data_IF_630683650878
#
_entry.id   IF_630683650878
#
_cell.length_a   1.000
_cell.length_b   1.000
_cell.length_c   1.000
_cell.angle_alpha   90.00
_cell.angle_beta   90.00
_cell.angle_gamma   90.00
#
_symmetry.space_group_name_H-M   'P 1'
#
loop_
_entity.id
_entity.type
_entity.pdbx_description
1 polymer ?
#
# COMPACT_ATOMS: atom_id res chain seq x y z
N UNK A 1 14.20 2.33 -22.78
CA UNK A 1 12.44 2.30 -22.28
C UNK A 1 12.58 2.11 -21.34
N UNK A 2 11.96 2.00 -20.22
CA UNK A 2 12.11 2.29 -18.57
C UNK A 2 10.59 1.56 -18.20
N UNK A 3 11.15 0.82 -17.30
CA UNK A 3 9.62 0.58 -16.38
C UNK A 3 9.34 1.03 -15.56
N UNK A 4 7.99 1.49 -14.93
CA UNK A 4 7.63 2.06 -14.28
C UNK A 4 6.66 1.21 -13.19
N UNK A 5 6.25 1.31 -12.06
CA UNK A 5 5.30 1.10 -11.45
C UNK A 5 4.01 2.51 -11.04
N UNK A 6 3.54 2.11 -11.66
CA UNK A 6 1.80 3.01 -11.93
C UNK A 6 0.57 2.41 -11.30
N UNK A 7 0.35 3.48 -10.18
CA UNK A 7 -1.19 2.78 -9.45
C UNK A 7 -2.01 3.55 -10.83
N UNK A 8 -3.33 2.41 -10.60
CA UNK A 8 -4.77 2.82 -10.61
C UNK A 8 -5.70 2.47 -9.51
N UNK A 9 -5.87 3.64 -8.85
CA UNK A 9 -7.45 3.54 -7.73
C UNK A 9 -8.23 3.90 -8.47
N UNK A 10 -9.60 2.92 -7.77
CA UNK A 10 -10.62 3.30 -8.09
C UNK A 10 -11.75 3.05 -7.05
N UNK A 11 -13.11 3.22 -6.59
CA UNK A 11 -13.68 3.07 -5.69
C UNK A 11 -14.32 1.27 -6.08
N UNK A 12 -14.15 1.05 -4.80
CA UNK A 12 -14.93 -0.97 -5.03
C UNK A 12 -16.49 -0.17 -4.54
N UNK A 13 -17.18 -1.19 -5.14
CA UNK A 13 -18.36 -1.30 -4.73
C UNK A 13 -18.93 -2.81 -3.97
N UNK A 14 -18.39 -3.44 -2.92
CA UNK A 14 -18.83 -4.95 -2.50
C UNK A 14 -19.85 -4.95 -1.72
N UNK A 15 -20.68 -5.59 -1.99
CA UNK A 15 -21.60 -6.03 -1.03
C UNK A 15 -21.53 -6.06 1.04
N UNK A 16 -22.74 -5.98 1.29
CA UNK A 16 -22.48 -5.93 2.88
C UNK A 16 -21.67 -7.26 3.35
N UNK A 17 -21.61 -8.47 3.13
CA UNK A 17 -21.13 -9.57 3.30
C UNK A 17 -19.34 -9.36 2.85
N UNK A 18 -19.41 -8.77 1.75
CA UNK A 18 -17.56 -8.49 1.18
C UNK A 18 -17.20 -7.34 2.16
N UNK A 19 -17.45 -6.15 2.30
CA UNK A 19 -17.73 -5.36 3.21
C UNK A 19 -17.13 -5.97 4.76
N UNK A 20 -18.12 -6.73 5.03
CA UNK A 20 -17.60 -7.50 6.86
C UNK A 20 -16.33 -8.30 6.04
N UNK A 21 -16.26 -8.59 5.64
CA UNK A 21 -14.98 -9.94 5.34
C UNK A 21 -13.47 -9.12 4.81
N UNK A 22 -13.65 -8.07 4.31
CA UNK A 22 -12.92 -7.12 4.10
C UNK A 22 -12.49 -6.53 5.74
N UNK A 23 -13.63 -6.21 6.01
CA UNK A 23 -13.36 -5.65 7.72
C UNK A 23 -12.08 -6.94 8.40
N UNK A 24 -12.46 -7.65 8.37
CA UNK A 24 -11.93 -8.67 9.17
C UNK A 24 -10.89 -9.25 8.55
N UNK A 25 -10.07 -8.74 7.76
CA UNK A 25 -9.06 -9.14 6.93
C UNK A 25 -8.61 -8.38 7.02
N UNK A 26 -8.78 -6.80 7.24
CA UNK A 26 -7.91 -5.73 7.94
C UNK A 26 -7.82 -5.79 9.02
N UNK A 27 -8.43 -6.44 10.50
CA UNK A 27 -8.67 -6.83 11.42
C UNK A 27 -7.20 -7.73 11.88
N UNK A 28 -7.49 -8.60 10.61
CA UNK A 28 -6.45 -9.44 11.02
C UNK A 28 -4.92 -8.82 10.78
N UNK A 29 -4.73 -8.62 9.42
CA UNK A 29 -3.82 -7.68 9.28
C UNK A 29 -3.39 -6.75 10.44
N UNK A 30 -3.76 -5.63 11.12
CA UNK A 30 -3.63 -5.14 11.97
C UNK A 30 -3.30 -5.81 12.90
N UNK A 31 -3.82 -6.67 13.34
CA UNK A 31 -3.50 -7.28 14.93
C UNK A 31 -2.43 -7.67 14.71
N UNK A 32 -1.81 -8.37 13.35
CA UNK A 32 -0.49 -9.19 12.91
C UNK A 32 0.41 -8.47 13.10
N UNK A 33 -0.02 -7.42 12.20
CA UNK A 33 1.20 -5.78 12.44
C UNK A 33 1.89 -5.68 13.82
N UNK A 34 0.43 -5.39 15.36
CA UNK A 34 0.53 -5.19 16.30
C UNK A 34 1.48 -6.04 16.84
N UNK A 35 0.84 -7.75 16.48
CA UNK A 35 2.01 -8.52 17.22
C UNK A 35 3.72 -8.27 17.05
N UNK A 36 3.58 -8.23 15.64
CA UNK A 36 5.52 -8.59 14.80
C UNK A 36 6.13 -7.09 15.43
N UNK A 37 5.33 -6.20 15.47
CA UNK A 37 5.79 -4.90 16.51
C UNK A 37 5.86 -5.17 17.78
N UNK A 38 5.59 -5.96 18.34
CA UNK A 38 5.45 -5.94 19.51
C UNK A 38 6.90 -6.58 20.13
N UNK A 39 6.74 -7.49 19.58
CA UNK A 39 7.81 -8.77 19.50
C UNK A 39 9.45 -8.40 18.77
N UNK A 40 9.08 -7.46 17.87
CA UNK A 40 10.52 -6.66 16.98
C UNK A 40 10.87 -5.83 18.34
N UNK A 41 10.21 -5.30 18.87
CA UNK A 41 10.46 -4.46 19.91
C UNK A 41 11.11 -4.62 21.12
N UNK A 42 10.52 -6.31 21.73
CA UNK A 42 10.81 -7.29 22.62
C UNK A 42 12.70 -7.56 21.97
N UNK A 43 13.19 -7.63 20.70
CA UNK A 43 13.97 -8.61 20.22
C UNK A 43 14.98 -7.07 20.05
N UNK A 44 14.22 -6.50 20.07
CA UNK A 44 15.84 -4.95 20.10
C UNK A 44 15.98 -4.74 21.43
N UNK A 45 14.89 -4.67 21.81
CA UNK A 45 15.44 -4.29 23.65
C UNK A 45 16.40 -5.32 24.46
N UNK A 46 16.33 -6.35 23.79
CA UNK A 46 17.39 -7.51 24.29
C UNK A 46 18.73 -7.34 24.13
N UNK A 47 19.23 -6.42 22.37
CA UNK A 47 20.25 -5.71 21.73
C UNK A 47 20.35 -6.95 20.66
N UNK A 48 19.93 -7.44 20.54
CA UNK A 48 19.77 -8.57 19.41
C UNK A 48 19.22 -7.49 18.56
N UNK A 49 19.48 -8.21 16.68
CA UNK A 49 19.11 -7.54 15.75
C UNK A 49 18.26 -7.82 15.18
N UNK A 50 17.85 -6.13 14.16
CA UNK A 50 16.31 -6.69 13.83
C UNK A 50 15.86 -7.75 12.94
N UNK A 51 14.65 -8.67 13.43
CA UNK A 51 14.37 -10.00 12.49
C UNK A 51 14.38 -9.81 11.46
N UNK A 52 14.77 -10.75 10.65
CA UNK A 52 14.32 -10.45 9.06
C UNK A 52 13.21 -10.71 8.85
N UNK A 53 12.71 -10.57 7.55
CA UNK A 53 10.76 -10.53 7.24
C UNK A 53 10.63 -12.28 7.06
N UNK A 54 11.67 -12.94 6.81
CA UNK A 54 11.30 -14.38 6.74
C UNK A 54 10.60 -14.43 8.07
N UNK A 55 11.93 -14.16 9.04
CA UNK A 55 11.70 -14.99 10.70
C UNK A 55 10.44 -14.20 11.26
N UNK A 56 9.86 -12.97 10.52
CA UNK A 56 8.55 -12.46 11.16
C UNK A 56 7.51 -13.17 10.42
N UNK A 57 7.85 -13.97 9.44
CA UNK A 57 6.63 -14.82 8.47
C UNK A 57 6.37 -16.03 9.24
N UNK A 58 7.39 -16.63 10.16
CA UNK A 58 7.52 -17.72 10.71
C UNK A 58 6.95 -18.04 12.00
N UNK A 59 6.69 -16.71 12.47
CA UNK A 59 5.90 -16.04 13.63
C UNK A 59 4.51 -16.44 13.19
N UNK A 60 3.87 -16.07 11.86
CA UNK A 60 2.51 -16.49 11.71
C UNK A 60 2.31 -17.76 11.66
N UNK A 61 3.09 -18.65 11.22
CA UNK A 61 2.77 -20.09 11.51
C UNK A 61 2.19 -20.81 13.32
N UNK A 62 3.34 -19.90 13.85
CA UNK A 62 2.72 -20.16 15.31
C UNK A 62 1.61 -19.86 15.84
N UNK A 63 1.66 -17.94 15.37
CA UNK A 63 0.28 -17.25 15.77
C UNK A 63 -1.16 -18.23 15.65
N UNK A 64 -1.28 -18.82 14.14
CA UNK A 64 -2.31 -19.60 14.04
C UNK A 64 -2.84 -21.35 14.44
N UNK A 65 -1.59 -21.55 15.13
CA UNK A 65 -2.24 -22.53 15.74
C UNK A 65 -2.49 -22.19 17.37
N UNK A 66 -1.99 -20.69 17.85
CA UNK A 66 -2.33 -20.44 19.10
C UNK A 66 -3.96 -20.14 19.68
N UNK A 67 -4.30 -20.63 20.57
CA UNK A 67 -5.73 -20.46 20.54
C UNK A 67 -7.02 -18.76 20.91
N UNK A 68 -5.87 -18.67 21.45
CA UNK A 68 -5.90 -17.02 21.49
C UNK A 68 -5.86 -16.63 20.54
N UNK A 69 -5.19 -16.90 19.02
CA UNK A 69 -5.06 -16.16 18.20
C UNK A 69 -5.72 -16.80 16.77
N UNK A 70 -6.61 -17.84 17.06
CA UNK A 70 -7.08 -18.86 16.29
C UNK A 70 -7.79 -18.32 15.12
N UNK A 71 -8.47 -17.20 14.91
CA UNK A 71 -9.44 -16.73 14.28
C UNK A 71 -8.41 -16.03 13.23
N UNK A 72 -6.90 -16.07 13.21
CA UNK A 72 -5.84 -15.73 11.82
C UNK A 72 -5.91 -16.81 10.82
N UNK A 73 -6.74 -17.87 11.41
CA UNK A 73 -6.79 -18.93 10.27
C UNK A 73 -7.34 -18.72 9.11
N UNK A 74 -8.37 -17.99 9.53
CA UNK A 74 -9.31 -17.79 8.59
C UNK A 74 -8.75 -15.94 7.36
N UNK A 75 -7.72 -15.48 8.11
CA UNK A 75 -7.57 -14.62 7.23
C UNK A 75 -6.55 -15.49 5.74
N UNK A 76 -6.61 -14.06 4.64
CA UNK A 76 -5.84 -14.79 3.97
C UNK A 76 -4.08 -14.49 4.12
N UNK A 77 -3.49 -15.92 4.21
CA UNK A 77 -1.89 -15.88 4.02
C UNK A 77 -1.08 -14.89 3.94
N UNK A 78 -1.74 -14.81 2.44
CA UNK A 78 -0.41 -13.84 1.28
C UNK A 78 -0.74 -12.14 2.36
N UNK A 79 -1.76 -12.25 2.79
CA UNK A 79 -2.01 -10.73 3.31
C UNK A 79 -1.41 -10.67 4.80
N UNK A 80 -1.20 -11.95 5.55
CA UNK A 80 -0.87 -11.51 6.53
C UNK A 80 0.79 -11.37 6.39
N UNK A 81 1.33 -11.78 5.75
CA UNK A 81 2.44 -11.95 5.58
C UNK A 81 3.12 -10.79 5.07
N UNK A 82 2.55 -10.74 4.22
CA UNK A 82 2.46 -9.01 3.08
C UNK A 82 2.66 -7.96 4.44
N UNK A 83 1.57 -8.10 5.55
CA UNK A 83 1.92 -6.68 6.50
C UNK A 83 2.95 -7.03 7.74
N UNK A 84 3.76 -8.17 7.28
CA UNK A 84 4.61 -8.21 8.62
C UNK A 84 6.25 -7.97 7.74
N UNK A 85 6.11 -8.08 6.18
CA UNK A 85 7.42 -7.57 5.26
C UNK A 85 7.12 -6.21 5.11
N UNK A 86 5.91 -5.53 4.91
CA UNK A 86 5.47 -3.76 5.38
C UNK A 86 6.25 -3.80 6.54
N UNK A 87 5.98 -4.00 8.00
CA UNK A 87 6.44 -3.64 9.03
C UNK A 87 8.08 -4.19 8.98
N UNK A 88 8.93 -5.01 8.89
CA UNK A 88 9.84 -5.13 8.36
C UNK A 88 10.61 -4.17 7.80
N UNK A 89 10.09 -3.93 6.33
CA UNK A 89 10.46 -2.24 5.24
C UNK A 89 10.53 -1.10 6.31
N UNK A 90 9.37 -1.12 7.36
CA UNK A 90 9.21 -0.09 7.95
C UNK A 90 10.49 0.44 8.92
N UNK A 91 10.97 -0.94 9.85
CA UNK A 91 12.09 -0.82 10.59
C UNK A 91 13.25 -0.48 9.65
N UNK A 92 13.74 -1.29 8.68
CA UNK A 92 14.88 -1.17 8.24
C UNK A 92 14.97 0.58 7.40
N UNK A 93 13.82 1.00 7.26
CA UNK A 93 13.72 2.37 6.82
C UNK A 93 14.05 3.59 8.33
N UNK A 94 13.44 3.13 9.04
CA UNK A 94 13.52 3.52 10.53
C UNK A 94 15.30 3.75 10.71
N UNK A 95 15.87 2.61 10.12
CA UNK A 95 17.35 2.64 10.78
C UNK A 95 18.26 2.96 9.60
N UNK A 96 17.78 3.39 8.76
CA UNK A 96 18.30 4.27 7.06
C UNK A 96 18.78 5.72 7.85
N UNK A 97 19.89 6.15 8.09
CA UNK A 97 20.13 7.02 8.17
C UNK A 97 20.11 8.42 7.58
N UNK A 98 19.87 8.13 5.83
CA UNK A 98 19.63 9.08 5.14
C UNK A 98 18.31 9.73 4.81
N UNK A 99 17.30 8.37 5.56
CA UNK A 99 15.62 8.90 5.72
C UNK A 99 15.21 9.23 7.06
N UNK A 100 14.67 10.29 6.89
CA UNK A 100 13.85 10.50 8.29
C UNK A 100 12.74 10.04 8.86
N UNK A 101 13.13 8.46 8.37
CA UNK A 101 11.69 7.82 8.63
C UNK A 101 11.99 7.42 10.42
N UNK A 102 10.79 7.63 10.64
CA UNK A 102 10.19 7.34 12.21
C UNK A 102 9.74 5.69 12.65
N UNK A 103 10.35 5.31 13.83
CA UNK A 103 9.77 3.94 13.84
C UNK A 103 8.71 3.66 13.94
N UNK A 104 8.56 2.13 13.33
CA UNK A 104 6.74 2.12 13.25
C UNK A 104 5.94 1.62 14.26
N UNK A 105 4.93 2.33 14.56
CA UNK A 105 3.48 2.44 15.40
C UNK A 105 3.11 1.58 15.37
N UNK A 106 1.86 1.30 16.55
CA UNK A 106 1.32 0.98 17.12
C UNK A 106 -0.02 0.93 15.96
N UNK A 107 -0.55 0.03 15.32
CA UNK A 107 -2.01 0.49 14.54
C UNK A 107 -3.28 0.23 15.34
N UNK A 108 -3.93 1.17 15.27
CA UNK A 108 -5.28 0.91 16.17
C UNK A 108 -6.21 1.21 14.68
N UNK A 109 -7.29 0.76 15.04
CA UNK A 109 -8.76 0.30 14.42
C UNK A 109 -9.18 2.37 14.15
N UNK A 110 -8.79 2.88 12.82
CA UNK A 110 -9.14 4.19 12.90
C UNK A 110 -10.43 3.98 11.83
N UNK A 111 -11.35 4.63 11.09
CA UNK A 111 -12.45 4.89 10.96
C UNK A 111 -11.92 5.40 9.04
N UNK A 112 -11.32 4.59 8.72
CA UNK A 112 -10.84 4.69 6.95
C UNK A 112 -9.86 4.39 6.54
N UNK A 113 -8.54 4.03 7.38
CA UNK A 113 -6.83 4.22 6.76
C UNK A 113 -6.83 2.54 6.88
N UNK A 114 -7.70 1.91 7.04
CA UNK A 114 -7.12 0.29 6.98
C UNK A 114 -6.67 -0.23 5.95
N UNK A 115 -6.26 -1.14 5.12
CA UNK A 115 -5.65 -1.72 4.02
C UNK A 115 -5.28 -3.05 4.03
N UNK A 116 -5.91 -3.98 3.10
CA UNK A 116 -5.06 -5.25 2.73
C UNK A 116 -4.36 -5.15 1.42
N UNK A 117 -3.43 -5.85 1.44
CA UNK A 117 -2.50 -6.36 -0.38
C UNK A 117 -2.67 -7.75 -0.75
N UNK A 118 -3.22 -7.71 -1.66
CA UNK A 118 -3.26 -9.03 -2.62
C UNK A 118 -2.15 -8.72 -3.32
N UNK A 119 -1.07 -9.63 -3.22
CA UNK A 119 0.46 -9.88 -3.65
C UNK A 119 0.16 -10.93 -5.04
N UNK A 120 0.69 -11.22 -6.06
CA UNK A 120 1.00 -12.16 -6.99
C UNK A 120 -0.15 -12.24 -7.85
N UNK A 121 -0.69 -10.84 -8.16
CA UNK A 121 -2.39 -10.65 -8.60
C UNK A 121 -2.69 -11.99 -9.78
N UNK A 122 -1.84 -12.31 -10.56
CA UNK A 122 -2.22 -13.16 -11.94
C UNK A 122 -2.78 -14.88 -11.14
N UNK A 123 -1.36 -14.80 -10.10
CA UNK A 123 -2.13 -16.38 -9.65
C UNK A 123 -3.21 -16.34 -8.51
N UNK A 124 -4.13 -15.43 -8.07
CA UNK A 124 -4.94 -15.49 -7.08
C UNK A 124 -6.14 -14.24 -7.17
N UNK A 125 -5.92 -13.92 -8.09
CA UNK A 125 -6.74 -12.44 -8.60
C UNK A 125 -7.09 -12.81 -10.47
N UNK A 126 -8.30 -12.13 -11.23
CA UNK A 126 -8.82 -12.08 -11.84
C UNK A 126 -9.20 -10.50 -12.10
N UNK A 127 -8.82 -9.89 -13.20
CA UNK A 127 -9.84 -8.63 -13.62
C UNK A 127 -10.31 -8.56 -14.57
N UNK A 128 -11.68 -8.48 -14.77
CA UNK A 128 -12.66 -8.61 -15.81
C UNK A 128 -13.36 -7.30 -16.10
N UNK A 129 -13.85 -6.21 -17.41
CA UNK A 129 -14.19 -5.32 -16.92
C UNK A 129 -14.18 -4.72 -15.93
N UNK A 130 -15.30 -4.31 -15.38
CA UNK A 130 -15.67 -3.18 -14.23
C UNK A 130 -16.27 -4.28 -12.81
N UNK A 131 -14.94 -5.07 -12.99
CA UNK A 131 -14.90 -6.54 -11.57
C UNK A 131 -13.84 -6.88 -11.00
N UNK A 132 -13.81 -7.34 -10.25
CA UNK A 132 -12.67 -8.18 -9.74
C UNK A 132 -12.44 -8.94 -9.04
N UNK A 133 -11.46 -10.29 -9.56
CA UNK A 133 -11.81 -11.74 -8.41
C UNK A 133 -10.83 -11.42 -7.66
N UNK A 134 -11.29 -11.80 -6.69
CA UNK A 134 -10.29 -11.88 -4.62
C UNK A 134 -10.64 -13.08 -4.16
N UNK A 135 -9.51 -13.50 -3.78
CA UNK A 135 -9.67 -14.94 -3.15
C UNK A 135 -10.06 -14.52 -1.83
N UNK A 136 -10.35 -15.68 -1.26
CA UNK A 136 -10.59 -15.63 0.64
C UNK A 136 -11.96 -14.81 1.22
N UNK A 137 -12.82 -16.22 0.31
CA UNK A 137 -14.12 -15.86 -0.45
C UNK A 137 -14.57 -14.57 -0.53
N UNK A 138 -14.06 -13.89 -0.90
CA UNK A 138 -15.01 -12.25 -1.69
C UNK A 138 -15.05 -12.19 -2.95
N UNK A 139 -14.49 -13.61 -3.69
CA UNK A 139 -15.09 -13.44 -5.20
C UNK A 139 -14.65 -12.37 -5.69
N UNK A 140 -16.50 -12.26 -7.06
CA UNK A 140 -15.93 -11.27 -7.60
C UNK A 140 -16.96 -9.69 -7.02
N UNK A 141 -16.30 -8.89 -7.48
CA UNK A 141 -16.14 -7.34 -6.48
C UNK A 141 -16.32 -6.14 -7.70
N UNK A 142 -17.37 -5.44 -7.41
CA UNK A 142 -17.34 -4.85 -8.68
C UNK A 142 -16.77 -3.53 -8.37
N UNK A 143 -16.45 -2.64 -9.16
CA UNK A 143 -15.70 -1.24 -9.01
C UNK A 143 -15.83 -0.38 -10.02
N UNK A 144 -15.89 1.16 -9.74
CA UNK A 144 -16.19 2.03 -10.51
C UNK A 144 -15.16 2.51 -11.14
N UNK A 145 -15.10 2.18 -12.45
CA UNK A 145 -13.71 1.85 -13.39
C UNK A 145 -14.30 3.70 -14.51
N UNK A 146 -13.14 4.40 -13.71
CA UNK A 146 -13.15 5.57 -14.33
C UNK A 146 -11.78 5.55 -15.93
N UNK A 147 -10.95 4.65 -15.56
CA UNK A 147 -10.21 4.39 -16.87
C UNK A 147 -10.03 2.72 -16.95
N UNK A 148 -9.53 2.65 -18.18
CA UNK A 148 -8.67 1.47 -18.33
C UNK A 148 -7.22 1.30 -17.63
N UNK A 149 -7.15 0.12 -16.96
CA UNK A 149 -5.84 -0.97 -16.20
C UNK A 149 -4.88 -1.16 -17.69
N UNK A 150 -4.10 -0.25 -17.48
CA UNK A 150 -3.25 -0.77 -18.68
C UNK A 150 -1.55 -0.96 -17.78
N UNK A 151 -1.33 -2.08 -18.47
CA UNK A 151 0.35 -2.97 -17.85
C UNK A 151 -0.23 -3.95 -17.24
N UNK A 152 0.92 -4.75 -16.97
CA UNK A 152 0.90 -5.94 -16.12
C UNK A 152 0.75 -5.94 -14.59
N UNK A 153 -0.67 -6.51 -14.08
CA UNK A 153 -0.51 -5.93 -12.15
C UNK A 153 -0.22 -6.86 -11.61
N UNK A 154 1.07 -6.05 -10.98
CA UNK A 154 1.54 -6.87 -9.47
C UNK A 154 1.09 -7.04 -8.57
N UNK A 155 0.46 -6.26 -8.01
CA UNK A 155 -0.62 -6.28 -6.97
C UNK A 155 -1.69 -5.48 -7.19
N UNK A 156 -2.64 -5.61 -5.83
CA UNK A 156 -3.80 -5.10 -5.51
C UNK A 156 -4.28 -4.41 -4.51
N UNK A 157 -4.31 -3.26 -4.00
CA UNK A 157 -4.54 -2.81 -2.79
C UNK A 157 -5.57 -2.52 -2.13
N UNK A 158 -6.48 -3.26 -1.35
CA UNK A 158 -7.66 -2.82 -0.69
C UNK A 158 -7.68 -1.78 0.73
N UNK A 159 -7.88 -0.78 0.34
CA UNK A 159 -8.33 0.45 1.34
C UNK A 159 -9.64 0.76 1.82
N UNK A 160 -10.05 0.98 3.05
CA UNK A 160 -11.05 1.82 3.60
C UNK A 160 -10.41 3.30 3.88
N UNK A 161 -11.52 4.10 3.10
CA UNK A 161 -11.24 5.71 3.53
C UNK A 161 -12.90 6.10 3.78
N UNK A 162 -12.96 7.13 4.57
CA UNK A 162 -13.93 8.05 4.80
C UNK A 162 -15.54 7.06 4.42
N UNK A 163 -15.18 5.65 5.29
CA UNK A 163 -16.51 4.96 5.04
C UNK A 163 -16.43 3.67 3.47
N UNK A 164 -15.79 4.39 2.65
CA UNK A 164 -15.88 3.99 1.16
C UNK A 164 -14.27 2.98 1.18
N UNK A 165 -14.62 2.07 0.05
CA UNK A 165 -13.89 0.91 -0.33
C UNK A 165 -12.93 1.45 -1.79
N UNK A 166 -11.85 1.38 -1.59
CA UNK A 166 -11.38 1.65 -2.86
C UNK A 166 -10.12 0.53 -2.87
N UNK A 167 -9.83 0.07 -4.42
CA UNK A 167 -8.92 -0.48 -4.60
C UNK A 167 -7.58 0.45 -5.30
N UNK A 168 -6.87 -0.04 -5.19
CA UNK A 168 -5.33 -0.01 -5.87
C UNK A 168 -5.06 -0.80 -6.64
N UNK A 169 -4.78 -0.97 -7.60
CA UNK A 169 -4.15 -1.66 -8.74
C UNK A 169 -2.29 -1.06 -8.96
N UNK A 170 -1.43 -1.69 -8.53
CA UNK A 170 -0.07 -1.19 -9.22
C UNK A 170 0.29 -2.35 -10.54
N UNK A 171 0.53 -1.57 -11.59
CA UNK A 171 0.64 -2.13 -12.45
C UNK A 171 2.33 -1.79 -13.12
N UNK A 172 2.98 -2.33 -13.82
CA UNK A 172 4.06 -2.63 -14.77
C UNK A 172 3.65 -2.22 -15.87
N UNK A 173 4.54 -0.88 -16.01
CA UNK A 173 4.21 -0.89 -17.47
C UNK A 173 6.09 -0.20 -18.08
N UNK A 174 5.81 -0.68 -19.39
CA UNK A 174 7.29 0.13 -20.31
C UNK A 174 6.26 1.34 -20.40
N UNK A 175 7.44 2.39 -20.67
CA UNK A 175 6.98 3.51 -20.85
C UNK A 175 8.74 4.12 -21.56
N UNK A 176 8.59 5.14 -22.83
CA UNK A 176 9.65 5.59 -23.12
C UNK A 176 10.36 6.78 -22.06
N UNK A 177 11.85 6.48 -22.15
CA UNK A 177 12.54 7.23 -21.00
C UNK A 177 12.10 8.90 -21.57
N UNK A 178 11.78 9.47 -20.50
CA UNK A 178 11.30 10.77 -20.61
C UNK A 178 12.02 11.48 -20.82
N UNK A 179 12.50 11.97 -22.24
CA UNK A 179 12.89 12.85 -23.22
C UNK A 179 12.72 14.11 -22.64
N UNK A 180 13.14 14.86 -22.38
CA UNK A 180 12.67 16.43 -22.72
C UNK A 180 14.06 17.13 -23.17
N UNK A 181 12.72 18.10 -24.70
CA UNK A 181 13.31 18.72 -25.40
C UNK A 181 14.05 19.79 -25.28
N UNK A 182 14.41 20.58 -23.88
CA UNK A 182 15.21 21.48 -24.02
C UNK A 182 16.65 20.76 -23.81
N UNK A 183 17.45 21.69 -24.63
CA UNK A 183 18.91 21.68 -24.06
C UNK A 183 19.06 22.76 -23.61
N UNK A 184 18.31 23.72 -22.42
CA UNK A 184 18.21 24.68 -21.50
C UNK A 184 17.46 24.18 -20.17
N UNK A 185 19.00 24.67 -19.19
CA UNK A 185 18.23 24.39 -17.33
C UNK A 185 17.48 25.99 -17.05
N UNK A 186 16.66 26.40 -16.39
CA UNK A 186 16.06 27.46 -15.66
C UNK A 186 15.76 26.58 -14.68
N UNK A 187 16.14 27.63 -13.22
CA UNK A 187 15.92 27.42 -11.94
C UNK A 187 14.41 27.79 -11.33
N UNK A 188 13.53 27.30 -11.32
CA UNK A 188 12.03 27.68 -10.87
C UNK A 188 11.83 28.08 -9.35
N UNK A 189 11.49 29.15 -9.12
CA UNK A 189 10.80 29.69 -7.65
C UNK A 189 9.59 30.07 -7.67
N UNK A 190 8.77 28.82 -6.92
CA UNK A 190 7.39 28.94 -6.82
C UNK A 190 6.81 30.08 -5.76
N UNK A 191 6.13 30.93 -6.02
CA UNK A 191 5.98 32.39 -5.13
C UNK A 191 4.24 31.55 -4.50
N UNK A 192 4.05 32.38 -3.65
CA UNK A 192 2.71 32.44 -3.53
C UNK A 192 2.01 34.06 -4.18
N UNK A 193 2.72 35.25 -4.31
CA UNK A 193 2.29 36.20 -4.98
C UNK A 193 2.87 36.24 -6.38
N UNK A 194 3.71 35.41 -7.17
CA UNK A 194 4.23 34.66 -8.47
C UNK A 194 3.92 33.42 -8.58
N UNK A 195 3.33 32.42 -9.20
CA UNK A 195 3.26 31.42 -9.09
C UNK A 195 4.50 30.69 -9.38
N UNK A 196 5.12 31.06 -10.56
CA UNK A 196 6.19 30.66 -10.76
C UNK A 196 7.56 31.60 -11.63
N UNK A 197 8.63 32.21 -10.72
CA UNK A 197 9.68 32.80 -11.26
C UNK A 197 10.95 32.18 -12.57
N UNK A 198 10.95 31.87 -13.36
CA UNK A 198 11.91 31.33 -13.63
C UNK A 198 12.96 32.32 -13.79
N UNK A 199 14.43 31.40 -13.52
CA UNK A 199 15.68 32.54 -13.33
C UNK A 199 16.04 32.98 -14.82
N UNK A 200 15.64 32.42 -15.98
CA UNK A 200 15.81 33.84 -17.02
C UNK A 200 15.01 34.96 -17.02
N UNK A 201 14.15 35.12 -16.00
CA UNK A 201 13.48 36.36 -15.35
C UNK A 201 11.61 35.90 -15.63
N UNK A 202 11.49 34.71 -16.46
CA UNK A 202 9.95 34.39 -16.84
C UNK A 202 8.99 34.54 -16.01
N UNK A 203 8.05 35.38 -15.65
CA UNK A 203 7.08 35.57 -14.40
C UNK A 203 5.91 34.54 -15.02
N UNK A 204 5.05 33.38 -13.98
CA UNK A 204 4.03 33.10 -14.45
C UNK A 204 3.28 33.68 -13.44
N UNK A 205 2.40 34.30 -13.49
CA UNK A 205 1.32 34.72 -12.59
C UNK A 205 0.30 33.78 -12.19
N UNK A 206 -0.65 33.75 -11.21
CA UNK A 206 -1.11 33.01 -10.86
C UNK A 206 -2.44 33.07 -11.22
N UNK A 207 -3.55 31.35 -11.95
CA UNK A 207 -4.23 31.13 -12.67
C UNK A 207 -5.45 31.79 -11.91
N UNK A 208 -5.66 31.52 -10.43
CA UNK A 208 -6.71 32.66 -9.72
C UNK A 208 -5.98 32.48 -8.06
N UNK A 209 -6.05 34.16 -8.10
CA UNK A 209 -5.51 34.37 -6.28
C UNK A 209 -6.30 34.54 -5.78
N UNK A 210 -7.45 34.47 -6.19
CA UNK A 210 -9.36 34.51 -5.09
C UNK A 210 -10.53 34.59 -6.67
#
# INVERSE_FOLDING_TARGET
MMLILKAYKFRLEPTHEQSQRLRQLCGCARFVWNLGLAETKRILGSGEKLPSAFELNRMITVWKKMPEYIFLQDAYTDNLQQKLKDLHTAWKRCFDKKLAAKAPVWKRKNEGRDSIRFVNFEKYCCLENRRVKLPSGLGWVKFRQSQRVNGKIKNATISQLAGQWYISFQVEIETAEPNHTSTTIVGLDAGVAKLATLSDGTVFEPVNSF
#
